data_IF_830040619940
#
_entry.id   IF_830040619940
#
_cell.length_a   1.000
_cell.length_b   1.000
_cell.length_c   1.000
_cell.angle_alpha   90.00
_cell.angle_beta   90.00
_cell.angle_gamma   90.00
#
_symmetry.space_group_name_H-M   'P 1'
#
loop_
_entity.id
_entity.type
_entity.pdbx_description
1 polymer ?
#
# COMPACT_ATOMS: atom_id res chain seq x y z
N UNK A 1 5.46 17.40 82.58
CA UNK A 1 4.92 16.20 82.05
C UNK A 1 4.56 16.80 80.24
N UNK A 2 5.49 16.87 79.71
CA UNK A 2 5.26 17.47 78.26
C UNK A 2 6.65 18.02 77.46
N UNK A 3 7.74 17.13 76.72
CA UNK A 3 8.09 17.08 75.86
C UNK A 3 8.35 15.78 74.69
N UNK A 4 7.61 14.57 75.42
CA UNK A 4 7.49 13.64 74.40
C UNK A 4 6.86 13.23 73.15
N UNK A 5 5.55 14.19 73.36
CA UNK A 5 5.15 13.74 72.07
C UNK A 5 5.30 14.71 70.91
N UNK A 6 6.07 16.14 71.18
CA UNK A 6 6.68 16.58 70.47
C UNK A 6 7.28 15.92 68.58
N UNK A 7 8.31 15.04 69.33
CA UNK A 7 9.34 14.33 68.64
C UNK A 7 8.23 13.11 67.70
N UNK A 8 7.84 12.57 68.52
CA UNK A 8 6.80 11.57 67.37
C UNK A 8 5.79 12.13 66.24
N UNK A 9 5.36 13.69 66.44
CA UNK A 9 4.79 14.05 65.22
C UNK A 9 5.73 14.41 64.03
N UNK A 10 6.91 14.46 64.25
CA UNK A 10 7.68 14.95 63.05
C UNK A 10 7.86 13.67 62.18
N UNK A 11 8.33 12.58 63.03
CA UNK A 11 8.53 11.32 62.40
C UNK A 11 7.10 10.35 61.53
N UNK A 12 6.10 11.15 62.49
CA UNK A 12 4.30 10.43 61.77
C UNK A 12 4.38 11.04 60.47
N UNK A 13 4.71 12.63 60.45
CA UNK A 13 4.35 13.51 59.31
C UNK A 13 5.17 13.06 58.41
N UNK A 14 6.43 12.89 58.57
CA UNK A 14 7.77 12.38 57.70
C UNK A 14 7.28 10.73 56.61
N UNK A 15 6.56 9.71 57.72
CA UNK A 15 6.09 8.66 57.40
C UNK A 15 4.79 9.16 56.64
N UNK A 16 3.69 9.36 56.92
CA UNK A 16 2.74 9.94 56.29
C UNK A 16 3.13 10.73 54.52
N UNK A 17 3.99 11.72 54.91
CA UNK A 17 4.62 12.49 53.57
C UNK A 17 5.17 11.05 52.52
N UNK A 18 6.08 10.22 53.21
CA UNK A 18 6.34 8.98 52.17
C UNK A 18 5.13 8.04 51.81
N UNK A 19 4.55 7.55 52.28
CA UNK A 19 3.47 6.87 52.25
C UNK A 19 2.54 7.66 50.82
N UNK A 20 2.10 9.29 50.93
CA UNK A 20 1.70 9.59 50.22
C UNK A 20 2.29 9.60 48.81
N UNK A 21 3.28 9.90 48.98
CA UNK A 21 4.56 9.83 47.76
C UNK A 21 4.75 8.43 46.92
N UNK A 22 4.38 7.38 48.00
CA UNK A 22 4.82 6.06 47.25
C UNK A 22 3.39 6.10 46.43
N UNK A 23 1.87 6.37 47.36
CA UNK A 23 1.10 6.33 46.96
C UNK A 23 0.67 6.82 45.16
N UNK A 24 1.40 7.80 45.50
CA UNK A 24 1.34 8.59 43.62
C UNK A 24 2.08 7.84 42.72
N UNK A 25 3.35 7.46 42.89
CA UNK A 25 3.94 7.16 42.28
C UNK A 25 3.48 5.61 42.07
N UNK A 26 2.55 4.71 42.59
CA UNK A 26 2.59 3.68 42.17
C UNK A 26 0.90 3.92 41.34
N UNK A 27 0.19 5.27 41.57
CA UNK A 27 -1.37 5.48 41.10
C UNK A 27 -0.02 6.23 39.21
N UNK A 28 0.71 6.53 39.37
CA UNK A 28 0.79 7.11 37.86
C UNK A 28 2.13 5.64 37.34
N UNK A 29 2.48 4.62 38.00
CA UNK A 29 3.08 3.57 37.46
C UNK A 29 1.46 2.61 36.77
N UNK A 30 0.51 2.53 37.54
CA UNK A 30 -0.36 2.25 37.06
C UNK A 30 -1.19 2.83 35.76
N UNK A 31 -1.47 4.22 36.39
CA UNK A 31 -1.56 5.13 35.30
C UNK A 31 -1.16 4.95 33.76
N UNK A 32 0.68 5.31 34.18
CA UNK A 32 0.98 4.90 32.61
C UNK A 32 1.03 3.67 32.04
N UNK A 33 1.10 2.17 32.78
CA UNK A 33 0.60 1.31 32.35
C UNK A 33 -0.88 1.14 32.12
N UNK A 34 -2.11 1.86 32.21
CA UNK A 34 -3.64 2.16 31.66
C UNK A 34 -3.16 3.10 30.75
N UNK A 35 -2.51 4.05 30.40
CA UNK A 35 -2.48 4.34 29.12
C UNK A 35 -1.44 4.71 28.11
N UNK A 36 -0.32 3.52 28.40
CA UNK A 36 0.90 3.23 27.75
C UNK A 36 0.97 2.10 27.36
N UNK A 37 0.21 1.19 28.58
CA UNK A 37 0.53 0.03 28.92
C UNK A 37 -0.10 -1.37 28.32
N UNK A 38 0.09 -1.24 26.99
CA UNK A 38 0.43 -2.37 26.14
C UNK A 38 1.79 -2.76 26.00
N UNK A 39 1.91 -4.11 26.41
CA UNK A 39 2.98 -4.66 26.35
C UNK A 39 3.84 -4.33 24.71
N UNK A 40 4.57 -3.53 24.81
CA UNK A 40 5.15 -3.39 23.49
C UNK A 40 5.03 -4.38 22.88
N UNK A 41 4.64 -4.73 21.71
CA UNK A 41 4.48 -6.03 20.49
C UNK A 41 5.56 -5.77 20.26
N UNK A 42 5.99 -6.68 20.17
CA UNK A 42 7.54 -6.53 19.52
C UNK A 42 7.29 -7.20 17.80
N UNK A 43 7.30 -6.00 17.04
CA UNK A 43 7.09 -6.23 15.43
C UNK A 43 7.53 -7.77 15.08
N UNK A 44 6.41 -8.54 14.56
CA UNK A 44 6.78 -9.56 13.34
C UNK A 44 6.20 -9.29 12.16
N UNK A 45 6.85 -10.31 11.17
CA UNK A 45 6.71 -10.30 9.57
C UNK A 45 6.86 -12.13 9.33
N UNK A 46 5.75 -12.04 8.43
CA UNK A 46 5.41 -13.18 8.14
C UNK A 46 4.62 -13.32 6.84
N UNK A 47 5.62 -14.35 5.46
CA UNK A 47 4.93 -14.00 4.20
C UNK A 47 4.05 -14.86 4.14
N UNK A 48 2.65 -14.23 3.92
CA UNK A 48 1.21 -15.07 4.29
C UNK A 48 1.03 -16.30 2.86
N UNK A 49 0.87 -15.46 1.40
CA UNK A 49 0.68 -15.67 0.06
C UNK A 49 2.37 -14.99 -0.99
N UNK A 50 2.44 -16.66 -1.60
CA UNK A 50 2.89 -16.16 -2.81
C UNK A 50 1.66 -16.42 -4.15
N UNK A 51 1.95 -15.01 -4.62
CA UNK A 51 0.78 -15.78 -5.61
C UNK A 51 0.83 -16.55 -6.48
N UNK A 52 2.29 -16.88 -7.04
CA UNK A 52 2.78 -18.24 -7.84
C UNK A 52 4.39 -18.26 -7.63
N UNK A 53 4.93 -19.41 -7.76
CA UNK A 53 6.15 -19.71 -8.13
C UNK A 53 6.59 -20.14 -9.41
N UNK A 54 6.19 -20.08 -10.51
CA UNK A 54 6.43 -19.52 -12.00
C UNK A 54 5.43 -18.09 -12.27
N UNK A 55 6.57 -17.24 -12.82
CA UNK A 55 5.61 -16.15 -13.09
C UNK A 55 6.01 -15.96 -14.69
N UNK A 56 4.89 -15.89 -15.64
CA UNK A 56 5.84 -15.29 -17.06
C UNK A 56 6.46 -13.97 -17.12
N UNK A 57 7.72 -13.62 -17.84
CA UNK A 57 8.57 -12.63 -17.93
C UNK A 57 7.44 -11.68 -18.43
N UNK A 58 7.50 -10.30 -17.31
CA UNK A 58 6.84 -9.14 -17.87
C UNK A 58 5.60 -9.47 -17.37
N UNK A 59 5.36 -10.92 -16.04
CA UNK A 59 3.69 -11.07 -15.40
C UNK A 59 3.78 -10.40 -14.47
N UNK A 60 2.97 -10.38 -13.41
CA UNK A 60 3.02 -9.76 -12.17
C UNK A 60 2.95 -11.31 -10.63
N UNK A 61 4.23 -10.77 -9.79
CA UNK A 61 4.36 -11.44 -8.68
C UNK A 61 3.56 -11.01 -7.49
N UNK A 62 2.48 -11.14 -7.26
CA UNK A 62 2.17 -10.84 -5.62
C UNK A 62 2.57 -11.30 -4.28
N UNK A 63 3.09 -10.72 -3.31
CA UNK A 63 3.47 -11.31 -1.86
C UNK A 63 1.94 -10.59 -1.16
N UNK A 64 1.79 -11.34 -0.10
CA UNK A 64 0.90 -11.24 1.00
C UNK A 64 1.45 -11.14 2.01
N UNK A 65 1.14 -9.95 3.10
CA UNK A 65 2.38 -10.45 4.32
C UNK A 65 1.37 -9.99 5.69
N UNK A 66 1.96 -11.01 6.99
CA UNK A 66 1.34 -10.66 7.84
C UNK A 66 2.78 -9.79 8.96
N UNK A 67 2.06 -8.21 9.22
CA UNK A 67 2.89 -7.87 10.28
C UNK A 67 2.48 -7.19 11.04
N UNK A 68 2.79 -7.77 11.99
CA UNK A 68 2.17 -7.62 13.54
C UNK A 68 2.97 -6.37 14.37
N UNK A 69 2.53 -5.09 15.13
CA UNK A 69 3.28 -4.41 15.96
C UNK A 69 2.43 -3.39 16.04
N UNK A 70 2.70 -2.53 16.40
CA UNK A 70 1.91 -1.30 17.35
C UNK A 70 2.47 0.02 16.55
N UNK A 71 1.62 -0.16 14.99
CA UNK A 71 2.10 1.55 14.17
C UNK A 71 0.70 2.31 14.20
N UNK A 72 1.18 3.62 14.65
CA UNK A 72 -0.11 4.18 14.24
C UNK A 72 -0.69 4.80 13.57
N UNK A 73 0.42 4.89 12.13
CA UNK A 73 0.01 5.19 10.93
C UNK A 73 0.58 3.90 9.78
N UNK A 74 -0.02 2.93 9.43
CA UNK A 74 0.92 2.11 8.19
C UNK A 74 0.94 2.64 7.01
N UNK A 75 0.87 3.95 6.92
CA UNK A 75 1.25 4.78 5.50
C UNK A 75 2.71 5.57 6.04
N UNK A 76 2.93 5.71 7.24
CA UNK A 76 4.00 6.53 7.56
C UNK A 76 5.49 5.71 7.64
N UNK A 77 6.40 5.65 6.51
CA UNK A 77 7.61 5.34 6.77
C UNK A 77 8.96 5.66 7.66
N UNK A 78 8.33 6.75 8.27
CA UNK A 78 9.14 6.18 9.89
C UNK A 78 8.65 5.66 11.09
N UNK A 79 7.38 5.09 10.99
CA UNK A 79 6.84 3.90 11.95
C UNK A 79 7.36 3.05 11.35
N UNK A 80 7.02 2.71 10.17
CA UNK A 80 6.86 0.94 9.41
C UNK A 80 7.83 1.01 8.27
N UNK A 81 8.59 0.81 7.71
CA UNK A 81 8.80 0.66 6.71
C UNK A 81 8.62 -1.22 6.10
N UNK A 82 8.82 -1.02 4.98
CA UNK A 82 8.47 -2.54 4.47
C UNK A 82 9.42 -2.95 3.55
N UNK A 83 9.94 -3.30 2.46
CA UNK A 83 10.61 -3.96 1.23
C UNK A 83 10.89 -4.97 1.19
N UNK A 84 10.21 -5.95 -0.36
CA UNK A 84 11.52 -6.66 -0.63
C UNK A 84 12.70 -6.54 -1.12
N UNK A 85 13.87 -7.18 -1.08
CA UNK A 85 15.06 -7.36 -1.69
C UNK A 85 14.90 -8.39 -2.42
N UNK A 86 15.09 -8.38 -3.92
CA UNK A 86 14.55 -9.22 -4.69
C UNK A 86 16.45 -9.18 -5.75
N UNK A 87 17.00 -10.57 -5.99
CA UNK A 87 18.02 -11.12 -6.23
C UNK A 87 17.82 -11.49 -7.63
N UNK A 88 17.98 -10.84 -8.94
CA UNK A 88 17.48 -11.16 -10.06
C UNK A 88 18.59 -11.98 -10.50
N UNK A 89 18.42 -12.96 -11.85
CA UNK A 89 19.08 -13.91 -12.43
C UNK A 89 20.26 -13.33 -12.64
N UNK A 90 20.69 -12.03 -12.81
CA UNK A 90 21.87 -11.81 -13.15
C UNK A 90 22.46 -11.23 -11.96
N UNK A 91 22.13 -11.49 -10.78
CA UNK A 91 22.68 -11.03 -9.54
C UNK A 91 23.00 -9.79 -8.92
N UNK A 92 21.78 -8.31 -9.97
CA UNK A 92 21.34 -7.42 -9.38
C UNK A 92 20.34 -7.58 -8.23
N UNK A 93 20.33 -6.64 -6.98
CA UNK A 93 19.26 -6.58 -6.31
C UNK A 93 18.87 -5.33 -6.30
N UNK A 94 17.00 -5.27 -6.42
CA UNK A 94 16.21 -4.55 -6.61
C UNK A 94 15.52 -4.53 -4.97
N UNK A 95 15.31 -3.68 -4.45
CA UNK A 95 14.49 -2.85 -3.59
C UNK A 95 12.82 -2.63 -4.18
N UNK A 96 12.09 -3.38 -3.77
CA UNK A 96 10.62 -3.06 -3.77
C UNK A 96 9.77 -3.46 -2.47
N UNK A 97 9.40 -1.48 -2.23
CA UNK A 97 8.47 -1.24 -1.23
C UNK A 97 6.95 -1.63 -1.15
N UNK A 98 6.72 -2.35 -0.14
CA UNK A 98 5.13 -2.71 0.22
C UNK A 98 4.17 -1.63 0.25
N UNK A 99 3.22 -2.42 0.09
CA UNK A 99 2.11 -0.98 0.51
C UNK A 99 1.01 -1.90 1.52
N UNK A 100 0.55 -0.78 2.25
CA UNK A 100 -0.82 -1.18 3.03
C UNK A 100 -2.01 -1.37 1.75
N UNK A 101 -2.64 -2.32 1.96
CA UNK A 101 -3.82 -2.82 1.40
C UNK A 101 -5.08 -3.69 2.13
N UNK A 102 -6.37 -3.12 1.32
CA UNK A 102 -7.69 -3.71 1.89
C UNK A 102 -7.97 -4.51 0.79
N UNK A 103 -8.30 -5.83 1.07
CA UNK A 103 -9.13 -5.95 0.22
C UNK A 103 -11.05 -5.76 -0.45
N UNK A 104 -11.59 -5.92 -0.89
CA UNK A 104 -13.06 -5.66 -0.87
C UNK A 104 -13.79 -6.53 -1.77
N UNK A 105 -14.63 -6.79 -1.32
CA UNK A 105 -16.07 -7.46 -2.47
C UNK A 105 -17.08 -6.46 -2.52
N UNK A 106 -16.64 -6.01 -4.59
CA UNK A 106 -17.55 -5.07 -4.85
C UNK A 106 -18.55 -5.33 -5.89
N UNK A 107 -19.91 -4.74 -5.64
CA UNK A 107 -20.99 -5.68 -5.90
C UNK A 107 -21.69 -4.24 -6.89
N UNK A 108 -22.82 -4.38 -7.37
CA UNK A 108 -23.79 -2.92 -8.31
C UNK A 108 -25.00 -3.45 -7.23
N UNK A 109 -25.41 -2.75 -6.52
CA UNK A 109 -26.54 -2.55 -6.15
C UNK A 109 -27.31 -1.14 -6.23
N UNK A 110 -28.58 -1.68 -7.38
CA UNK A 110 -29.31 -0.39 -7.03
C UNK A 110 -28.96 0.46 -8.41
N UNK A 111 -27.55 -0.09 -9.38
CA UNK A 111 -27.24 0.49 -10.21
C UNK A 111 -25.95 1.37 -9.38
N UNK A 112 -25.94 1.22 -8.17
CA UNK A 112 -24.66 1.84 -7.80
C UNK A 112 -23.43 0.90 -6.96
N UNK A 113 -22.49 1.27 -7.63
CA UNK A 113 -21.27 0.42 -6.77
C UNK A 113 -21.68 0.30 -5.31
N UNK A 114 -20.93 -0.87 -4.84
CA UNK A 114 -21.00 -1.16 -3.40
C UNK A 114 -19.73 -1.70 -3.27
N UNK A 115 -18.63 -1.32 -2.06
CA UNK A 115 -17.65 -1.79 -1.58
C UNK A 115 -17.76 -2.17 0.01
N UNK A 116 -17.48 -3.43 0.08
CA UNK A 116 -17.78 -3.94 1.67
C UNK A 116 -15.95 -4.53 2.02
N UNK A 117 -15.19 -4.21 2.84
CA UNK A 117 -13.90 -4.58 3.10
C UNK A 117 -14.32 -6.26 3.47
N UNK A 118 -12.85 -6.43 2.87
CA UNK A 118 -13.10 -8.34 3.25
C UNK A 118 -11.88 -8.60 3.77
N UNK A 119 -12.04 -9.07 5.42
CA UNK A 119 -11.16 -9.50 6.00
C UNK A 119 -10.71 -7.84 6.56
N UNK A 120 -9.48 -7.97 7.86
CA UNK A 120 -8.29 -7.16 8.20
C UNK A 120 -7.30 -6.33 6.61
N UNK A 121 -7.36 -5.37 7.18
CA UNK A 121 -6.07 -4.87 5.98
C UNK A 121 -4.63 -5.41 6.21
N UNK A 122 -3.76 -5.33 5.46
CA UNK A 122 -2.62 -6.41 5.15
C UNK A 122 -1.64 -5.66 4.27
N UNK A 123 0.20 -6.23 4.81
CA UNK A 123 0.55 -5.41 3.57
C UNK A 123 0.89 -6.55 2.07
N UNK A 124 1.15 -5.55 1.09
CA UNK A 124 1.07 -6.58 -0.11
C UNK A 124 2.21 -5.75 -0.79
N UNK A 125 2.98 -6.59 -1.67
CA UNK A 125 4.18 -6.43 -2.66
C UNK A 125 4.08 -6.63 -3.93
N UNK A 126 4.10 -6.39 -5.27
CA UNK A 126 3.77 -6.35 -6.44
C UNK A 126 4.94 -6.08 -7.25
N UNK A 127 5.60 -7.15 -7.81
CA UNK A 127 6.85 -6.92 -8.55
C UNK A 127 6.41 -7.20 -10.30
N UNK A 128 6.86 -6.72 -11.05
CA UNK A 128 6.95 -7.64 -12.75
C UNK A 128 8.22 -7.79 -13.06
N UNK A 129 8.89 -8.84 -12.99
CA UNK A 129 10.26 -9.71 -13.60
C UNK A 129 10.39 -9.43 -15.04
N UNK A 130 11.64 -8.57 -14.87
CA UNK A 130 12.14 -8.56 -16.73
C UNK A 130 13.13 -9.32 -17.46
N UNK A 131 13.57 -10.74 -16.46
CA UNK A 131 14.66 -11.29 -17.01
C UNK A 131 13.72 -13.08 -16.92
N UNK A 132 14.47 -13.41 -17.40
CA UNK A 132 13.76 -15.29 -17.41
C UNK A 132 15.15 -15.63 -16.61
N UNK A 133 14.84 -16.13 -15.60
CA UNK A 133 15.58 -17.83 -14.64
C UNK A 133 14.69 -17.38 -13.79
N UNK A 134 15.73 -17.44 -12.31
CA UNK A 134 15.68 -18.03 -10.96
C UNK A 134 15.73 -16.87 -10.21
N UNK A 135 15.05 -15.93 -9.54
CA UNK A 135 15.23 -15.11 -8.47
C UNK A 135 14.77 -15.49 -7.06
N UNK A 136 15.60 -14.72 -6.18
CA UNK A 136 15.71 -15.14 -4.71
C UNK A 136 14.86 -13.62 -4.31
N UNK A 137 13.87 -13.79 -3.44
CA UNK A 137 14.13 -12.86 -2.21
C UNK A 137 13.96 -12.96 -0.97
N UNK A 138 13.79 -11.98 -0.05
CA UNK A 138 13.35 -11.92 1.42
C UNK A 138 12.69 -10.23 1.63
N UNK A 139 11.83 -10.62 2.24
CA UNK A 139 11.17 -9.17 2.79
C UNK A 139 12.30 -8.76 4.05
N UNK A 140 12.09 -7.54 4.34
CA UNK A 140 12.78 -6.16 5.28
C UNK A 140 11.62 -5.85 6.07
N UNK A 141 11.65 -5.90 7.16
CA UNK A 141 10.26 -4.70 7.90
C UNK A 141 11.54 -4.23 8.88
N UNK A 142 11.48 -2.63 8.58
CA UNK A 142 12.28 -1.75 9.79
C UNK A 142 10.98 -0.62 10.27
N UNK A 143 11.44 -0.87 11.41
CA UNK A 143 10.64 -0.33 12.15
C UNK A 143 11.33 0.80 12.99
N UNK A 144 11.42 2.03 14.43
CA UNK A 144 12.10 2.74 14.74
C UNK A 144 13.23 2.11 15.60
N UNK A 145 13.09 1.11 15.95
CA UNK A 145 13.89 0.33 16.90
C UNK A 145 13.97 -1.06 16.51
N UNK A 146 13.32 -1.59 15.74
CA UNK A 146 13.77 -3.18 14.91
C UNK A 146 13.74 -3.30 13.58
N UNK A 147 14.56 -4.20 12.91
CA UNK A 147 15.08 -4.61 11.73
C UNK A 147 14.82 -5.97 11.29
N UNK A 148 13.72 -6.55 11.05
CA UNK A 148 13.39 -8.38 10.58
C UNK A 148 13.49 -8.55 9.68
N UNK A 149 13.67 -9.58 9.26
CA UNK A 149 14.04 -10.41 8.04
C UNK A 149 13.22 -11.49 7.85
N UNK A 150 12.19 -11.56 6.86
CA UNK A 150 11.78 -13.08 6.54
C UNK A 150 13.06 -13.95 6.33
N UNK A 151 11.93 -15.48 6.19
CA UNK A 151 12.79 -16.42 4.93
C UNK A 151 13.09 -16.10 3.71
N UNK A 152 13.77 -16.25 3.12
CA UNK A 152 14.24 -16.56 1.53
C UNK A 152 13.25 -17.17 1.00
N UNK A 153 12.50 -16.84 0.01
CA UNK A 153 12.38 -17.74 -1.39
C UNK A 153 12.44 -17.93 -2.32
N UNK A 154 12.25 -18.46 -3.33
CA UNK A 154 12.52 -18.52 -4.31
C UNK A 154 11.16 -18.84 -5.42
N UNK A 155 11.30 -18.04 -6.66
CA UNK A 155 10.56 -18.21 -7.87
C UNK A 155 11.32 -18.18 -9.39
N UNK A 156 10.91 -18.63 -10.28
CA UNK A 156 11.26 -18.83 -11.26
C UNK A 156 10.47 -17.94 -12.43
N UNK A 157 11.00 -17.55 -13.68
CA UNK A 157 10.77 -16.94 -14.59
C UNK A 157 11.10 -17.32 -15.72
N UNK A 158 9.47 -17.57 -16.56
CA UNK A 158 9.78 -18.24 -18.15
C UNK A 158 9.39 -17.63 -18.98
N UNK A 159 9.54 -17.45 -20.37
CA UNK A 159 9.08 -16.78 -21.33
C UNK A 159 7.93 -16.85 -21.55
N UNK A 160 7.65 -15.66 -22.23
CA UNK A 160 5.97 -15.38 -22.53
C UNK A 160 6.01 -14.47 -23.83
N UNK A 161 4.26 -14.18 -23.92
CA UNK A 161 4.14 -13.76 -25.06
C UNK A 161 3.62 -12.47 -24.62
N UNK A 162 3.87 -11.48 -23.61
CA UNK A 162 3.73 -10.59 -23.41
C UNK A 162 4.76 -9.19 -24.17
N UNK A 163 4.46 -8.29 -24.45
CA UNK A 163 5.02 -7.68 -25.24
C UNK A 163 6.12 -6.84 -24.33
N UNK A 164 5.83 -6.05 -23.45
CA UNK A 164 6.44 -5.82 -22.13
C UNK A 164 6.31 -4.43 -21.58
N UNK A 165 6.88 -3.68 -21.02
CA UNK A 165 7.15 -2.35 -21.25
C UNK A 165 7.09 -1.04 -22.29
N UNK A 166 6.31 0.03 -22.81
CA UNK A 166 6.07 0.50 -23.31
C UNK A 166 7.95 1.63 -23.70
N UNK A 167 8.18 1.78 -24.69
CA UNK A 167 9.73 2.48 -24.78
C UNK A 167 9.21 3.55 -26.11
N UNK A 168 10.48 4.79 -25.68
CA UNK A 168 10.30 5.24 -27.32
C UNK A 168 10.90 4.56 -28.27
N UNK A 169 10.56 4.91 -29.61
CA UNK A 169 10.99 3.85 -30.34
C UNK A 169 12.68 4.57 -30.80
N UNK A 170 13.64 4.09 -31.12
CA UNK A 170 15.17 3.76 -31.26
C UNK A 170 15.30 4.95 -32.35
N UNK A 171 14.82 4.09 -33.78
CA UNK A 171 14.44 4.43 -35.05
C UNK A 171 13.46 6.04 -35.42
N UNK A 172 12.69 6.45 -34.25
CA UNK A 172 11.92 7.42 -34.82
C UNK A 172 11.32 8.26 -33.44
N UNK A 173 12.29 8.91 -33.01
CA UNK A 173 11.25 9.32 -31.30
C UNK A 173 10.03 10.23 -30.83
N UNK A 174 9.74 9.99 -32.23
CA UNK A 174 8.42 10.41 -32.01
C UNK A 174 6.96 9.14 -31.96
N UNK A 175 7.99 8.03 -32.19
CA UNK A 175 6.96 7.02 -32.12
C UNK A 175 6.65 6.01 -30.77
N UNK A 176 6.46 5.21 -30.36
CA UNK A 176 6.38 4.07 -29.16
C UNK A 176 6.81 2.54 -29.90
N UNK A 177 7.69 1.89 -29.22
CA UNK A 177 6.99 0.53 -29.24
C UNK A 177 7.23 -0.12 -28.23
N UNK A 178 6.95 -1.63 -27.80
CA UNK A 178 6.48 -2.65 -26.82
C UNK A 178 8.37 -2.80 -26.78
N UNK A 179 8.63 -3.65 -25.44
CA UNK A 179 10.07 -4.12 -25.41
C UNK A 179 10.58 -4.97 -26.66
N UNK A 180 9.66 -6.17 -26.30
CA UNK A 180 9.67 -6.86 -27.55
C UNK A 180 9.46 -6.62 -29.26
N UNK A 181 9.95 -4.68 -28.90
CA UNK A 181 10.02 -4.66 -30.54
C UNK A 181 8.62 -4.29 -31.24
N UNK A 182 7.82 -4.28 -31.03
CA UNK A 182 6.40 -4.33 -31.60
C UNK A 182 6.27 -2.60 -31.94
N UNK A 183 5.68 -2.20 -32.75
CA UNK A 183 5.28 -0.85 -32.70
C UNK A 183 4.44 -0.86 -32.21
N UNK A 184 4.13 0.79 -31.51
CA UNK A 184 2.66 0.71 -31.10
C UNK A 184 2.69 1.99 -31.31
N UNK A 185 1.07 2.43 -31.69
CA UNK A 185 0.16 3.47 -31.86
C UNK A 185 -1.26 3.80 -31.35
N UNK A 186 -1.27 4.80 -30.39
CA UNK A 186 -2.17 5.32 -29.76
C UNK A 186 -3.15 5.73 -29.99
N UNK A 187 -4.48 4.96 -30.27
CA UNK A 187 -6.21 5.35 -29.97
C UNK A 187 -6.92 5.21 -29.13
N UNK A 188 -7.39 6.37 -28.92
CA UNK A 188 -8.59 6.66 -27.76
C UNK A 188 -9.43 7.43 -26.88
N UNK A 189 -10.23 7.01 -26.42
CA UNK A 189 -11.14 8.38 -25.68
C UNK A 189 -10.14 8.41 -24.39
N UNK A 190 -10.62 9.44 -23.84
CA UNK A 190 -10.48 9.85 -22.33
C UNK A 190 -11.71 9.86 -21.76
N UNK A 191 -12.04 8.76 -20.76
CA UNK A 191 -12.91 7.99 -19.66
C UNK A 191 -12.24 8.30 -18.20
N UNK A 192 -12.02 9.80 -18.22
CA UNK A 192 -11.35 10.05 -16.70
C UNK A 192 -11.73 9.67 -15.15
N UNK A 193 -13.13 9.65 -14.92
CA UNK A 193 -13.63 9.27 -13.65
C UNK A 193 -14.77 8.17 -14.20
N UNK A 194 -15.46 7.36 -13.03
CA UNK A 194 -16.87 6.90 -13.17
C UNK A 194 -17.76 7.64 -13.10
N UNK A 195 -18.77 6.96 -13.17
CA UNK A 195 -20.20 7.51 -12.44
C UNK A 195 -21.16 6.89 -11.62
N UNK A 196 -22.39 6.94 -11.34
CA UNK A 196 -22.69 6.44 -10.72
C UNK A 196 -22.90 4.64 -10.07
N UNK A 197 -21.82 4.04 -11.26
CA UNK A 197 -21.84 2.51 -11.19
C UNK A 197 -20.08 2.27 -10.99
N UNK A 198 -19.83 2.95 -10.57
CA UNK A 198 -18.32 3.05 -9.98
C UNK A 198 -17.40 2.37 -11.28
N UNK A 199 -16.19 0.97 -10.83
CA UNK A 199 -15.79 0.42 -11.20
C UNK A 199 -16.57 -0.21 -12.61
N UNK A 200 -18.01 -0.52 -12.28
CA UNK A 200 -18.50 -0.96 -13.29
C UNK A 200 -18.88 -0.37 -14.41
N UNK A 201 -18.13 0.66 -14.88
CA UNK A 201 -18.44 1.94 -16.00
C UNK A 201 -17.25 1.21 -16.70
N UNK A 202 -16.08 1.16 -16.31
CA UNK A 202 -14.90 0.53 -16.98
C UNK A 202 -15.22 -0.96 -17.82
N UNK A 203 -15.79 -1.81 -16.66
CA UNK A 203 -16.34 -3.17 -17.68
C UNK A 203 -16.53 -3.19 -18.98
N UNK A 204 -17.82 -2.05 -19.03
CA UNK A 204 -18.41 -1.34 -20.50
C UNK A 204 -17.83 -0.75 -21.45
N UNK A 205 -17.17 0.43 -21.07
CA UNK A 205 -16.27 1.04 -21.59
C UNK A 205 -14.99 0.58 -22.17
N UNK A 206 -14.20 -0.28 -21.70
CA UNK A 206 -13.32 -0.51 -22.21
C UNK A 206 -12.97 -2.07 -22.81
N UNK A 207 -14.29 -2.71 -23.10
CA UNK A 207 -14.87 -3.77 -23.86
C UNK A 207 -15.56 -2.70 -25.22
N UNK A 208 -15.89 -1.46 -24.67
CA UNK A 208 -16.48 -1.15 -26.36
C UNK A 208 -15.02 -0.42 -26.87
N UNK A 209 -14.45 0.02 -26.40
CA UNK A 209 -12.96 0.97 -26.92
C UNK A 209 -12.42 -0.41 -27.27
N UNK A 210 -11.59 -1.49 -26.84
CA UNK A 210 -11.10 -2.90 -27.11
C UNK A 210 -11.94 -2.74 -28.72
N UNK A 211 -13.15 -3.43 -29.20
CA UNK A 211 -14.05 -3.82 -29.91
C UNK A 211 -14.20 -2.50 -30.96
N UNK A 212 -13.57 -1.35 -30.67
CA UNK A 212 -13.85 -0.29 -31.90
C UNK A 212 -12.48 0.10 -32.42
N UNK A 213 -11.19 -0.59 -31.85
CA UNK A 213 -10.11 -0.34 -32.11
C UNK A 213 -9.05 0.34 -31.01
N UNK A 214 -9.51 1.35 -30.30
CA UNK A 214 -9.16 1.86 -29.78
C UNK A 214 -8.25 0.98 -28.51
N UNK A 215 -7.05 1.64 -27.97
CA UNK A 215 -6.05 0.77 -26.74
C UNK A 215 -5.85 2.19 -25.92
N UNK A 216 -6.08 2.95 -25.81
CA UNK A 216 -5.59 4.09 -24.74
C UNK A 216 -6.70 4.48 -24.22
N UNK A 217 -6.97 5.03 -22.95
CA UNK A 217 -7.59 6.06 -22.03
C UNK A 217 -6.40 6.73 -21.15
N UNK A 218 -7.19 7.99 -20.73
CA UNK A 218 -6.73 8.35 -19.66
C UNK A 218 -7.61 8.24 -17.91
N UNK A 219 -6.94 7.93 -17.59
CA UNK A 219 -8.01 8.06 -15.65
C UNK A 219 -7.42 8.84 -14.60
N UNK A 220 -7.95 9.53 -14.15
CA UNK A 220 -7.49 10.62 -13.26
C UNK A 220 -8.05 10.11 -12.22
N UNK A 221 -6.35 10.41 -10.93
CA UNK A 221 -6.72 10.59 -9.17
C UNK A 221 -7.21 11.90 -9.16
N UNK A 222 -8.46 11.81 -9.43
CA UNK A 222 -9.13 12.70 -8.95
C UNK A 222 -10.11 13.00 -7.25
N UNK A 223 -10.25 13.90 -6.67
CA UNK A 223 -11.03 14.30 -5.61
C UNK A 223 -12.26 13.19 -5.23
N UNK A 224 -13.24 13.63 -6.33
CA UNK A 224 -14.14 12.45 -6.66
C UNK A 224 -13.90 11.01 -7.25
N UNK A 225 -12.92 10.47 -7.87
CA UNK A 225 -12.69 9.25 -8.22
C UNK A 225 -10.99 8.80 -8.22
N UNK A 226 -11.05 8.10 -7.73
CA UNK A 226 -9.56 7.48 -7.94
C UNK A 226 -8.63 8.67 -7.00
N UNK A 227 -8.74 9.49 -6.41
CA UNK A 227 -8.35 10.90 -5.30
C UNK A 227 -7.97 9.41 -4.05
N UNK A 228 -6.63 8.76 -4.17
CA UNK A 228 -6.34 8.21 -3.10
C UNK A 228 -5.58 8.79 -1.92
N UNK A 229 -4.99 10.04 -1.27
CA UNK A 229 -4.66 11.00 -0.94
C UNK A 229 -5.16 12.17 -0.76
N UNK A 230 -7.22 12.23 -0.93
CA UNK A 230 -7.25 13.70 -0.66
C UNK A 230 -7.97 13.89 0.41
N UNK A 231 -8.26 13.15 1.11
CA UNK A 231 -9.04 13.32 2.69
C UNK A 231 -7.96 13.99 3.54
N UNK A 232 -7.26 13.04 3.43
CA UNK A 232 -5.90 13.73 4.48
C UNK A 232 -4.82 13.20 3.90
N UNK A 233 -3.84 14.52 4.62
CA UNK A 233 -2.69 13.79 3.68
C UNK A 233 -1.62 12.92 4.47
N UNK A 234 -1.02 11.96 4.40
CA UNK A 234 -0.41 10.90 5.11
C UNK A 234 -1.06 9.63 5.43
N UNK A 235 -2.48 9.68 4.94
CA UNK A 235 -3.53 8.82 5.01
C UNK A 235 -4.76 8.41 3.46
N UNK A 236 -3.71 7.00 3.47
CA UNK A 236 -4.32 6.36 1.86
C UNK A 236 -5.77 6.21 1.75
N UNK A 237 -7.02 6.47 1.22
CA UNK A 237 -7.69 5.64 1.09
C UNK A 237 -8.35 4.59 0.58
N UNK A 238 -7.96 3.28 1.35
CA UNK A 238 -7.57 2.66 0.73
C UNK A 238 -8.81 1.34 -0.42
N UNK A 239 -10.36 2.18 -0.44
CA UNK A 239 -11.39 1.85 -1.05
C UNK A 239 -11.05 2.19 -2.63
N UNK A 240 -10.67 4.30 -2.52
CA UNK A 240 -10.16 4.57 -4.09
C UNK A 240 -8.73 3.96 -4.92
N UNK A 241 -8.09 3.46 -3.89
CA UNK A 241 -6.78 2.72 -4.43
C UNK A 241 -6.93 0.99 -4.41
N UNK A 242 -8.02 0.55 -4.10
CA UNK A 242 -8.79 -0.70 -4.66
C UNK A 242 -9.49 -0.30 -5.89
N UNK A 243 -10.39 0.21 -5.96
CA UNK A 243 -10.75 1.09 -7.28
C UNK A 243 -9.98 1.28 -8.24
N UNK A 244 -8.49 1.98 -8.10
CA UNK A 244 -7.83 1.82 -9.02
C UNK A 244 -7.11 1.03 -9.85
N UNK A 245 -6.63 -0.15 -8.18
CA UNK A 245 -6.41 -1.23 -8.76
C UNK A 245 -7.11 -2.10 -9.89
N UNK A 246 -8.79 -2.66 -9.55
CA UNK A 246 -9.41 -2.78 -10.21
C UNK A 246 -9.45 -2.20 -11.88
N UNK A 247 -9.27 -1.20 -11.98
CA UNK A 247 -9.36 -0.49 -13.31
C UNK A 247 -8.42 -0.55 -13.93
N UNK A 248 -7.44 -0.62 -13.24
CA UNK A 248 -5.79 -0.88 -14.10
C UNK A 248 -6.20 -2.13 -14.80
N UNK A 249 -6.33 -3.12 -13.45
CA UNK A 249 -6.16 -4.95 -14.06
C UNK A 249 -7.60 -4.81 -14.66
N UNK A 250 -8.76 -4.18 -15.46
CA UNK A 250 -9.48 -4.46 -16.07
C UNK A 250 -8.81 -3.76 -17.40
N UNK A 251 -8.02 -2.94 -17.40
CA UNK A 251 -7.50 -2.25 -19.18
C UNK A 251 -6.13 -3.66 -19.21
N UNK A 252 -5.62 -3.90 -18.49
CA UNK A 252 -5.04 -5.07 -18.90
C UNK A 252 -5.56 -6.15 -19.73
N UNK A 253 -6.99 -6.65 -19.07
CA UNK A 253 -7.86 -7.93 -19.21
C UNK A 253 -8.13 -7.22 -21.21
N UNK A 254 -8.54 -6.30 -21.38
CA UNK A 254 -9.31 -5.43 -22.25
C UNK A 254 -8.35 -4.99 -23.42
N UNK A 255 -6.73 -4.98 -22.94
CA UNK A 255 -5.52 -4.45 -23.60
C UNK A 255 -5.62 -3.27 -23.93
N UNK A 256 -6.32 -2.21 -23.15
CA UNK A 256 -6.34 -0.80 -23.10
C UNK A 256 -5.10 -0.43 -22.16
N UNK A 257 -4.26 0.91 -22.98
CA UNK A 257 -3.21 1.20 -21.66
C UNK A 257 -3.88 2.48 -21.16
N UNK A 258 -3.39 2.79 -19.89
CA UNK A 258 -3.55 3.75 -19.34
C UNK A 258 -2.65 5.06 -19.01
N UNK A 259 -2.87 6.44 -19.32
CA UNK A 259 -2.15 7.42 -19.01
C UNK A 259 -3.04 7.90 -17.47
N UNK A 260 -1.97 7.68 -16.50
CA UNK A 260 -2.51 7.48 -15.14
C UNK A 260 -2.10 9.42 -14.81
N UNK A 261 -3.45 10.13 -14.43
CA UNK A 261 -3.14 11.32 -14.09
C UNK A 261 -3.30 11.56 -12.64
N UNK A 262 -1.59 11.52 -12.32
CA UNK A 262 -2.00 11.51 -10.44
C UNK A 262 -2.43 12.60 -10.27
N UNK A 263 -2.83 13.66 -10.14
CA UNK A 263 -3.58 15.07 -9.92
C UNK A 263 -4.33 15.54 -11.20
N UNK A 264 -5.49 16.10 -10.83
CA UNK A 264 -6.18 17.05 -11.62
C UNK A 264 -6.05 18.42 -11.87
N UNK A 265 -6.12 19.43 -12.58
CA UNK A 265 -6.10 20.72 -12.31
C UNK A 265 -6.68 22.00 -11.63
N UNK A 266 -7.86 20.99 -10.91
CA UNK A 266 -8.46 22.15 -10.24
C UNK A 266 -8.20 21.75 -9.17
N UNK A 267 -7.11 21.16 -8.29
CA UNK A 267 -6.07 20.87 -7.09
C UNK A 267 -5.26 21.79 -6.85
N UNK A 268 -4.68 22.75 -8.51
CA UNK A 268 -3.62 23.99 -8.33
C UNK A 268 -4.65 25.24 -8.20
N UNK A 269 -6.21 24.95 -8.10
CA UNK A 269 -6.42 26.55 -8.80
C UNK A 269 -6.34 27.43 -6.78
N UNK A 270 -6.66 28.50 -7.11
CA UNK A 270 -6.60 29.87 -6.33
C UNK A 270 -7.73 29.57 -5.31
N UNK A 271 -8.69 28.34 -5.29
CA UNK A 271 -9.65 28.63 -4.29
C UNK A 271 -10.24 27.44 -3.78
N UNK A 272 -8.90 26.15 -4.32
CA UNK A 272 -9.36 24.75 -3.71
C UNK A 272 -10.91 24.12 -4.22
N UNK A 273 -11.37 24.35 -5.17
CA UNK A 273 -12.61 24.25 -5.59
C UNK A 273 -12.79 23.21 -6.52
N UNK A 274 -12.50 21.61 -5.90
CA UNK A 274 -12.67 20.90 -6.79
C UNK A 274 -14.43 20.17 -6.34
#
# INVERSE_FOLDING_TARGET
>A
MGNIYSKYSGVKKLLLIILVILGLAITFYYLENLIFGGTPMKPSLSIIRMSSQKVPLYGLLELDLNITGNFKNPFNPDEVEVSALIETPKGETIEVPAFYYQEFKCELIEGRETLTPMGEPYWKIRFTPMEVGTYKLHVVLRTTDHTITSEKLTFGVYESDRGGFIRVSEVDKRYFKVENGESLFFIGHNVCWFGKRGTFDYNEWFSAMNKSGENITRIWMAPWAFGIEWKKLGYYDLAEAWRLDYVIKKAEEEGIYIILCLMNHGQLQSGGLT
#
